data_IF_737434659046
#
_entry.id   IF_737434659046
#
_cell.length_a   1.000
_cell.length_b   1.000
_cell.length_c   1.000
_cell.angle_alpha   90.00
_cell.angle_beta   90.00
_cell.angle_gamma   90.00
#
_symmetry.space_group_name_H-M   'P 1'
#
loop_
_entity.id
_entity.type
_entity.pdbx_description
1 polymer ?
#
# COMPACT_ATOMS: atom_id res chain seq x y z
N UNK A 1 16.34 5.04 -15.60
CA UNK A 1 14.36 5.24 -15.90
C UNK A 1 14.27 5.92 -17.23
N UNK A 2 12.77 5.70 -18.00
CA UNK A 2 12.45 6.13 -18.93
C UNK A 2 11.25 6.97 -18.37
N UNK A 3 10.78 8.11 -19.16
CA UNK A 3 9.51 8.59 -18.58
C UNK A 3 9.00 9.26 -19.44
N UNK A 4 7.60 8.79 -19.55
CA UNK A 4 7.12 9.37 -20.75
C UNK A 4 5.55 10.00 -19.88
N UNK A 5 5.34 11.32 -20.69
CA UNK A 5 4.58 12.15 -20.04
C UNK A 5 3.08 12.08 -21.43
N UNK A 6 2.00 11.90 -20.75
CA UNK A 6 0.86 12.03 -22.02
C UNK A 6 0.09 12.98 -21.21
N UNK A 7 -0.41 14.05 -22.78
CA UNK A 7 -0.90 15.54 -22.38
C UNK A 7 -2.56 15.09 -22.86
N UNK A 8 -2.90 16.03 -22.17
CA UNK A 8 -4.85 16.11 -22.24
C UNK A 8 -5.22 15.97 -23.85
N UNK A 9 -4.22 16.31 -24.97
CA UNK A 9 -4.35 16.11 -26.54
C UNK A 9 -4.11 14.87 -26.12
N UNK A 10 -3.55 13.66 -25.91
CA UNK A 10 -3.09 12.69 -26.27
C UNK A 10 -1.99 12.44 -26.89
N UNK A 11 -1.04 13.50 -26.67
CA UNK A 11 0.44 13.64 -27.22
C UNK A 11 1.21 13.10 -25.90
N UNK A 12 2.41 11.98 -26.65
CA UNK A 12 3.24 11.53 -25.88
C UNK A 12 4.68 12.24 -26.38
N UNK A 13 5.06 12.43 -24.79
CA UNK A 13 6.32 13.13 -24.45
C UNK A 13 7.41 12.42 -23.77
N UNK A 14 8.47 12.09 -24.27
CA UNK A 14 9.56 11.83 -23.73
C UNK A 14 10.68 12.21 -22.96
N UNK A 15 10.62 11.92 -21.43
CA UNK A 15 11.82 12.97 -21.00
C UNK A 15 13.10 12.45 -21.38
N UNK A 16 14.47 13.78 -21.44
CA UNK A 16 15.60 13.85 -21.82
C UNK A 16 16.64 14.24 -20.91
N UNK A 17 15.93 15.37 -20.05
CA UNK A 17 16.67 15.54 -18.95
C UNK A 17 16.04 15.68 -18.09
N UNK A 18 15.86 14.56 -17.76
CA UNK A 18 15.16 14.15 -16.00
C UNK A 18 16.71 14.52 -14.89
N UNK A 19 16.07 15.80 -14.03
CA UNK A 19 16.74 15.98 -12.48
C UNK A 19 17.00 15.42 -11.74
N UNK A 20 15.26 14.86 -11.56
CA UNK A 20 15.22 13.85 -10.01
C UNK A 20 14.07 13.04 -10.25
N UNK A 21 14.07 11.62 -10.08
CA UNK A 21 12.55 10.98 -9.74
C UNK A 21 12.60 9.92 -9.06
N UNK A 22 11.20 10.10 -8.07
CA UNK A 22 11.35 8.90 -6.93
C UNK A 22 10.16 8.50 -7.28
N UNK A 23 9.78 7.34 -7.29
CA UNK A 23 8.70 6.76 -7.01
C UNK A 23 8.94 5.46 -5.68
N UNK A 24 7.63 6.24 -5.07
CA UNK A 24 7.24 5.45 -4.00
C UNK A 24 6.04 4.24 -3.89
N UNK A 25 6.46 3.10 -3.38
CA UNK A 25 5.23 2.18 -3.13
C UNK A 25 5.15 1.42 -2.05
N UNK A 26 3.59 1.28 -1.66
CA UNK A 26 3.78 1.00 -0.32
C UNK A 26 2.53 -0.07 0.31
N UNK A 27 2.64 -0.72 1.16
CA UNK A 27 1.42 -1.53 1.27
C UNK A 27 0.23 -0.91 2.28
N UNK A 28 0.48 0.33 2.54
CA UNK A 28 -0.38 0.71 3.33
C UNK A 28 -1.10 1.89 2.87
N UNK A 29 -0.93 2.38 1.64
CA UNK A 29 -1.56 2.81 0.50
C UNK A 29 -2.09 2.59 -0.45
N UNK A 30 -3.50 2.65 -0.77
CA UNK A 30 -3.90 1.99 -2.37
C UNK A 30 -3.26 2.65 -3.50
N UNK A 31 -2.23 3.94 -3.53
CA UNK A 31 -2.30 4.33 -4.52
C UNK A 31 -0.55 4.77 -4.56
N UNK A 32 0.28 4.04 -5.40
CA UNK A 32 2.21 4.34 -5.76
C UNK A 32 1.98 5.94 -6.06
N UNK A 33 3.36 6.89 -5.61
CA UNK A 33 3.25 7.57 -5.89
C UNK A 33 4.63 8.12 -6.72
N UNK A 34 4.15 9.16 -7.96
CA UNK A 34 6.19 9.47 -8.80
C UNK A 34 6.45 10.75 -8.51
N UNK A 35 7.20 11.31 -7.94
CA UNK A 35 7.74 12.82 -8.10
C UNK A 35 8.69 13.15 -9.19
N UNK A 36 8.67 13.72 -9.74
CA UNK A 36 9.54 13.74 -11.21
C UNK A 36 10.26 15.76 -11.00
N UNK A 37 11.17 15.99 -11.10
CA UNK A 37 12.15 17.21 -11.76
C UNK A 37 12.50 17.12 -12.81
N UNK A 38 12.75 18.36 -13.34
CA UNK A 38 13.24 18.12 -15.13
C UNK A 38 13.58 19.28 -15.89
N UNK A 39 14.11 19.26 -16.90
CA UNK A 39 14.41 20.47 -17.77
C UNK A 39 13.90 21.05 -18.69
N UNK A 40 13.37 19.68 -19.91
CA UNK A 40 12.82 19.74 -20.99
C UNK A 40 11.84 20.67 -21.14
N UNK A 41 11.96 21.54 -22.00
CA UNK A 41 10.74 22.79 -22.20
C UNK A 41 9.74 22.13 -22.76
N UNK A 42 8.98 21.77 -22.18
CA UNK A 42 7.97 21.26 -22.64
C UNK A 42 6.85 22.50 -22.20
N UNK A 43 6.47 23.55 -23.03
CA UNK A 43 5.67 24.78 -23.44
C UNK A 43 4.38 24.58 -22.38
N UNK A 44 3.72 25.52 -21.66
CA UNK A 44 2.35 25.58 -20.85
C UNK A 44 1.72 24.29 -21.32
N UNK A 45 1.78 22.95 -21.40
CA UNK A 45 1.29 21.97 -22.31
C UNK A 45 0.77 21.41 -20.59
N UNK A 46 -0.99 21.02 -20.63
CA UNK A 46 -1.40 20.21 -19.18
C UNK A 46 -1.05 18.87 -19.76
N UNK A 47 -0.65 17.96 -18.39
CA UNK A 47 0.03 16.82 -18.64
C UNK A 47 -1.14 15.95 -17.42
N UNK A 48 -1.67 15.07 -18.86
CA UNK A 48 -3.06 14.06 -18.15
C UNK A 48 -2.48 12.60 -17.30
N UNK A 49 -1.07 11.94 -17.84
CA UNK A 49 -0.72 10.89 -17.53
C UNK A 49 0.60 10.69 -17.50
N UNK A 50 1.54 9.98 -16.58
CA UNK A 50 2.88 9.26 -16.35
C UNK A 50 3.30 8.60 -16.49
N UNK A 51 3.72 8.08 -17.66
CA UNK A 51 4.34 6.63 -17.48
C UNK A 51 5.77 6.48 -17.43
N UNK A 52 6.21 5.59 -16.35
CA UNK A 52 7.46 5.50 -16.15
C UNK A 52 8.02 4.03 -16.40
N UNK A 53 9.08 3.27 -17.12
CA UNK A 53 9.63 2.08 -17.45
C UNK A 53 11.18 2.14 -16.88
N UNK A 54 11.15 0.98 -16.34
CA UNK A 54 12.70 0.51 -16.04
C UNK A 54 13.05 -1.04 -16.83
N UNK A 55 14.05 -0.62 -17.58
CA UNK A 55 14.59 -1.74 -18.46
C UNK A 55 13.36 -2.11 -19.21
N UNK A 56 12.67 -1.29 -20.00
CA UNK A 56 11.45 -1.62 -20.83
C UNK A 56 10.48 -2.12 -20.30
N UNK A 57 10.29 -2.52 -18.21
CA UNK A 57 9.63 -2.93 -17.80
C UNK A 57 8.58 -1.44 -17.53
N UNK A 58 7.31 -1.67 -17.72
CA UNK A 58 6.18 -0.71 -17.02
C UNK A 58 6.39 -0.59 -15.48
N UNK A 59 6.61 0.22 -14.73
CA UNK A 59 6.93 0.29 -13.51
C UNK A 59 6.29 1.25 -12.67
N UNK A 60 5.42 2.27 -13.14
CA UNK A 60 4.32 3.08 -13.43
C UNK A 60 3.57 3.64 -14.12
N UNK A 61 2.64 3.33 -14.06
CA UNK A 61 1.23 4.56 -14.86
C UNK A 61 0.34 5.26 -13.91
N UNK A 62 -0.01 6.66 -14.05
CA UNK A 62 -0.46 7.08 -13.47
C UNK A 62 -0.91 8.53 -13.58
N UNK A 63 -1.86 8.88 -13.21
CA UNK A 63 -2.38 10.55 -13.32
C UNK A 63 -1.42 11.52 -12.70
N UNK A 64 -1.32 12.91 -13.55
CA UNK A 64 -0.72 13.98 -12.89
C UNK A 64 -1.86 15.05 -12.26
N UNK A 65 -1.39 14.63 -10.67
CA UNK A 65 -2.01 15.49 -10.00
C UNK A 65 -1.82 17.20 -9.88
N UNK A 66 -0.13 17.02 -9.92
CA UNK A 66 0.22 18.35 -9.79
C UNK A 66 1.42 18.76 -11.16
N UNK A 67 1.40 19.88 -11.44
CA UNK A 67 2.44 20.28 -12.25
C UNK A 67 2.56 21.52 -12.05
N UNK A 68 4.04 22.24 -11.58
CA UNK A 68 4.51 23.40 -11.81
C UNK A 68 6.04 23.60 -12.59
N UNK A 69 5.65 24.55 -13.09
CA UNK A 69 7.13 25.00 -14.10
C UNK A 69 7.25 26.44 -13.40
N UNK A 70 9.01 26.27 -13.49
CA UNK A 70 9.10 27.65 -12.68
C UNK A 70 10.33 28.12 -14.00
N UNK A 71 10.54 29.59 -13.63
CA UNK A 71 12.03 29.87 -14.18
C UNK A 71 12.44 31.09 -13.12
N UNK A 72 13.42 30.58 -12.86
CA UNK A 72 14.62 31.28 -11.81
C UNK A 72 15.92 31.35 -12.25
N UNK A 73 16.79 31.71 -11.19
CA UNK A 73 17.70 32.07 -12.20
C UNK A 73 19.13 30.94 -12.23
N UNK A 74 18.10 30.02 -12.06
CA UNK A 74 19.20 28.38 -12.48
C UNK A 74 18.31 28.02 -13.64
N UNK A 75 17.50 28.86 -14.38
CA UNK A 75 16.39 28.42 -15.41
C UNK A 75 15.28 27.94 -15.54
N UNK A 76 15.28 27.36 -16.53
CA UNK A 76 13.69 26.78 -16.43
C UNK A 76 13.64 25.20 -15.79
N UNK A 77 12.82 25.21 -14.95
CA UNK A 77 12.48 23.75 -14.26
C UNK A 77 10.87 23.25 -14.39
N UNK A 78 10.80 22.10 -14.79
CA UNK A 78 9.41 21.72 -14.23
C UNK A 78 8.88 20.48 -13.23
N UNK A 79 8.11 20.38 -12.45
CA UNK A 79 7.87 19.44 -10.91
C UNK A 79 6.35 19.09 -11.51
N UNK A 80 6.80 17.58 -11.34
CA UNK A 80 5.20 16.91 -11.15
C UNK A 80 5.41 15.81 -10.55
N UNK A 81 3.80 15.86 -9.73
CA UNK A 81 3.59 14.74 -8.38
C UNK A 81 2.37 14.13 -9.48
N UNK A 82 2.41 12.77 -9.54
CA UNK A 82 1.64 11.69 -10.02
C UNK A 82 1.36 10.68 -9.01
N UNK A 83 -0.05 9.85 -8.70
CA UNK A 83 -0.35 8.91 -8.33
C UNK A 83 -0.63 7.90 -9.66
N UNK A 84 -0.63 6.70 -8.77
CA UNK A 84 -0.90 5.41 -9.59
C UNK A 84 -2.76 5.58 -9.90
N UNK A 85 -2.78 5.09 -11.28
CA UNK A 85 -4.06 4.38 -12.06
C UNK A 85 -5.15 4.56 -10.27
N UNK A 86 -4.49 3.86 -9.31
CA UNK A 86 -5.11 3.35 -8.07
C UNK A 86 -6.04 4.91 -7.73
N UNK A 87 -5.61 6.03 -8.36
CA UNK A 87 -6.34 7.13 -7.35
C UNK A 87 -7.92 7.43 -7.80
N UNK A 88 -8.01 6.78 -9.57
CA UNK A 88 -9.35 6.69 -9.93
C UNK A 88 -10.38 6.24 -9.12
N UNK A 89 -9.89 4.79 -8.00
CA UNK A 89 -10.83 4.24 -6.81
C UNK A 89 -10.42 5.02 -5.34
N UNK A 90 -9.79 5.64 -5.65
CA UNK A 90 -9.76 5.87 -4.27
C UNK A 90 -10.72 7.20 -3.69
N UNK A 91 -10.33 8.70 -4.99
CA UNK A 91 -10.81 9.80 -5.51
C UNK A 91 -12.11 9.62 -5.97
N UNK A 92 -13.03 8.51 -5.78
CA UNK A 92 -14.18 8.33 -6.23
C UNK A 92 -15.27 7.71 -5.33
N UNK A 93 -16.43 7.86 -4.77
CA UNK A 93 -17.34 7.09 -3.85
C UNK A 93 -17.98 6.35 -4.52
N UNK A 94 -18.14 5.05 -3.72
CA UNK A 94 -18.74 4.17 -4.09
C UNK A 94 -20.55 4.82 -3.33
N UNK A 95 -21.25 4.23 -4.34
CA UNK A 95 -22.60 4.55 -4.26
C UNK A 95 -22.73 3.45 -2.64
N UNK A 96 -23.73 4.14 -1.97
CA UNK A 96 -24.23 3.05 -0.69
C UNK A 96 -25.36 2.09 -1.00
N UNK A 97 -24.68 0.74 -0.66
CA UNK A 97 -26.04 -0.34 -1.37
C UNK A 97 -25.60 -1.62 -0.08
N UNK A 98 -26.82 -2.37 0.54
CA UNK A 98 -26.12 -3.65 0.92
C UNK A 98 -26.74 -4.32 -0.38
N UNK A 99 -25.51 -5.38 -0.64
CA UNK A 99 -25.08 -6.61 -1.15
C UNK A 99 -25.40 -7.58 -0.52
N UNK A 100 -26.43 -8.71 -1.28
CA UNK A 100 -26.78 -10.02 -0.68
C UNK A 100 -25.82 -10.98 -1.34
N UNK A 101 -25.10 -11.84 -0.66
CA UNK A 101 -23.88 -12.66 -0.45
C UNK A 101 -22.92 -12.25 -1.84
N UNK A 102 -22.47 -11.22 -1.86
CA UNK A 102 -21.60 -10.47 -2.91
C UNK A 102 -20.43 -11.02 -3.17
N UNK A 103 -19.50 -11.56 -4.52
CA UNK A 103 -18.79 -11.37 -4.33
C UNK A 103 -17.40 -10.77 -4.60
N UNK A 104 -16.04 -11.15 -4.93
CA UNK A 104 -15.00 -10.03 -5.40
C UNK A 104 -15.35 -9.48 -7.05
N UNK A 105 -15.83 -10.32 -7.82
CA UNK A 105 -16.19 -9.97 -9.08
C UNK A 105 -17.46 -9.15 -9.40
N UNK A 106 -18.63 -9.45 -8.90
CA UNK A 106 -19.56 -8.63 -8.59
C UNK A 106 -18.85 -6.81 -7.72
N UNK A 107 -18.61 -6.85 -7.09
CA UNK A 107 -18.20 -5.18 -6.97
C UNK A 107 -16.97 -4.70 -7.55
N UNK A 108 -16.42 -5.78 -7.99
CA UNK A 108 -15.42 -4.93 -9.25
C UNK A 108 -16.32 -4.69 -10.46
N UNK A 109 -17.12 -5.44 -11.04
CA UNK A 109 -18.06 -5.22 -12.10
C UNK A 109 -18.88 -3.63 -11.71
N UNK A 110 -19.72 -3.75 -10.68
CA UNK A 110 -20.18 -2.31 -10.24
C UNK A 110 -19.38 -1.28 -10.13
N UNK A 111 -17.99 -1.02 -9.91
CA UNK A 111 -16.84 0.08 -8.81
C UNK A 111 -16.03 0.20 -10.01
N UNK A 112 -15.40 -0.96 -10.59
CA UNK A 112 -13.97 -0.85 -11.22
C UNK A 112 -14.30 -0.82 -12.98
N UNK A 113 -14.70 -1.71 -13.15
CA UNK A 113 -14.61 -2.28 -14.91
C UNK A 113 -14.59 -1.26 -15.90
N UNK A 114 -15.69 -0.40 -15.80
CA UNK A 114 -15.81 0.76 -16.24
C UNK A 114 -14.53 2.40 -16.50
N UNK A 115 -13.88 2.04 -15.60
CA UNK A 115 -12.77 2.88 -15.42
C UNK A 115 -11.57 2.21 -15.82
N UNK A 116 -11.75 1.02 -16.68
CA UNK A 116 -10.83 0.24 -17.37
C UNK A 116 -9.71 -0.33 -16.66
N UNK A 117 -9.96 -1.03 -15.12
CA UNK A 117 -9.28 -1.67 -14.00
C UNK A 117 -9.56 -3.03 -15.09
N UNK A 118 -8.47 -3.84 -14.86
CA UNK A 118 -8.72 -5.85 -15.14
C UNK A 118 -8.66 -6.29 -14.42
N UNK A 119 -9.36 -7.47 -13.75
CA UNK A 119 -9.92 -8.50 -12.72
C UNK A 119 -8.51 -9.82 -12.78
N UNK A 120 -7.52 -9.75 -11.33
CA UNK A 120 -7.08 -10.85 -11.61
C UNK A 120 -7.28 -11.24 -10.31
N UNK A 121 -7.95 -10.62 -8.92
CA UNK A 121 -8.52 -11.23 -7.75
C UNK A 121 -8.94 -13.13 -8.18
N UNK A 122 -8.32 -14.25 -7.26
CA UNK A 122 -9.06 -15.11 -6.98
C UNK A 122 -10.90 -14.37 -6.79
N UNK A 123 -11.63 -15.27 -7.45
CA UNK A 123 -13.17 -14.90 -6.93
C UNK A 123 -13.16 -15.47 -5.88
N UNK A 124 -13.27 -14.79 -4.78
CA UNK A 124 -13.81 -15.17 -3.18
C UNK A 124 -15.20 -14.00 -3.21
N UNK A 125 -16.21 -14.96 -2.32
CA UNK A 125 -17.26 -14.68 -2.23
C UNK A 125 -17.95 -14.70 -0.42
N UNK A 126 -18.64 -14.24 -0.34
CA UNK A 126 -19.39 -14.36 0.88
C UNK A 126 -20.74 -15.11 1.04
N UNK A 127 -21.36 -15.20 1.76
CA UNK A 127 -23.01 -15.81 2.15
C UNK A 127 -23.82 -14.99 2.69
N UNK A 128 -22.73 -13.66 3.33
CA UNK A 128 -23.33 -12.41 4.11
C UNK A 128 -23.86 -11.49 3.55
N UNK A 129 -24.39 -10.71 4.39
CA UNK A 129 -24.60 -9.41 3.62
C UNK A 129 -23.28 -8.72 3.97
N UNK A 130 -23.46 -7.71 2.83
CA UNK A 130 -22.07 -6.51 2.91
C UNK A 130 -22.63 -5.46 2.50
N UNK A 131 -22.48 -4.18 3.51
CA UNK A 131 -22.93 -3.12 3.31
C UNK A 131 -21.46 -2.10 2.98
N UNK A 132 -21.93 -1.47 1.82
CA UNK A 132 -21.26 -0.32 1.24
C UNK A 132 -21.69 0.86 1.47
N UNK A 133 -21.02 1.74 3.06
CA UNK A 133 -21.21 3.11 3.69
C UNK A 133 -21.31 3.95 2.66
N UNK A 134 -22.13 5.11 2.68
CA UNK A 134 -22.14 6.30 2.14
C UNK A 134 -20.79 7.00 2.77
N UNK A 135 -20.40 7.39 1.52
CA UNK A 135 -18.59 7.89 1.93
C UNK A 135 -17.51 7.20 1.71
N UNK A 136 -18.04 5.87 1.30
CA UNK A 136 -17.09 5.15 0.73
C UNK A 136 -16.55 4.64 -0.06
N UNK A 137 -14.92 5.22 -0.40
CA UNK A 137 -14.51 5.03 -1.63
C UNK A 137 -14.85 3.79 -2.64
N UNK A 138 -14.42 3.85 -4.01
CA UNK A 138 -14.64 2.30 -4.73
C UNK A 138 -13.42 1.78 -4.10
N UNK A 139 -12.44 1.96 -4.05
CA UNK A 139 -11.06 1.06 -3.48
C UNK A 139 -11.60 0.32 -2.31
N UNK A 140 -12.18 1.08 -1.44
CA UNK A 140 -12.66 0.81 -0.11
C UNK A 140 -13.76 -0.23 0.06
N UNK A 141 -14.84 -0.17 -1.12
CA UNK A 141 -15.97 -1.04 -0.47
C UNK A 141 -14.96 -2.05 -1.66
N UNK A 142 -14.06 -2.51 -2.72
CA UNK A 142 -13.82 -3.68 -2.83
C UNK A 142 -12.48 -4.46 -1.83
N UNK A 143 -11.74 -3.19 -1.53
CA UNK A 143 -10.81 -3.99 -0.75
C UNK A 143 -11.51 -4.54 0.68
N UNK A 144 -12.08 -3.81 1.59
CA UNK A 144 -12.58 -4.18 2.72
C UNK A 144 -13.42 -5.57 2.02
N UNK A 145 -14.55 -6.24 1.26
CA UNK A 145 -14.85 -6.82 0.69
C UNK A 145 -13.84 -8.27 0.56
N UNK A 146 -13.08 -7.74 0.21
CA UNK A 146 -11.48 -9.23 -0.31
C UNK A 146 -10.63 -9.18 0.89
N UNK A 147 -10.63 -8.16 2.00
CA UNK A 147 -10.09 -8.24 2.88
C UNK A 147 -10.75 -8.95 4.22
N UNK A 148 -11.94 -8.89 4.07
CA UNK A 148 -12.48 -9.88 5.38
C UNK A 148 -12.89 -11.07 5.03
N UNK A 149 -12.85 -11.47 3.32
CA UNK A 149 -12.74 -12.84 3.50
C UNK A 149 -11.42 -13.47 3.49
N UNK A 150 -10.07 -12.79 2.88
CA UNK A 150 -9.38 -13.81 2.15
C UNK A 150 -8.36 -13.60 3.48
N UNK A 151 -8.47 -11.90 4.53
CA UNK A 151 -7.69 -11.66 5.36
C UNK A 151 -6.64 -11.11 4.52
N UNK A 152 -6.59 -10.67 3.29
CA UNK A 152 -5.29 -9.97 2.44
C UNK A 152 -6.00 -8.82 1.45
N UNK A 153 -5.49 -7.45 1.46
CA UNK A 153 -5.28 -6.45 0.95
C UNK A 153 -5.86 -6.49 -0.69
N UNK A 154 -6.22 -5.60 -1.41
CA UNK A 154 -5.75 -5.34 -2.82
C UNK A 154 -4.78 -4.38 -3.10
N UNK A 155 -4.52 -4.49 -4.51
CA UNK A 155 -3.22 -3.52 -4.89
C UNK A 155 -3.78 -3.64 -6.29
N UNK A 156 -3.58 -2.30 -6.58
CA UNK A 156 -3.62 -2.03 -8.49
C UNK A 156 -1.90 -1.88 -8.82
N UNK A 157 -1.88 -2.61 -9.53
CA UNK A 157 -0.66 -2.59 -10.59
C UNK A 157 -0.40 -1.40 -11.59
N UNK A 158 0.92 -1.44 -11.75
CA UNK A 158 1.20 -0.59 -13.08
C UNK A 158 0.33 -0.99 -14.28
N UNK A 159 0.36 -2.67 -14.52
CA UNK A 159 -0.91 -2.70 -15.61
C UNK A 159 -2.21 -2.30 -15.74
N UNK A 160 -2.74 -1.86 -14.24
CA UNK A 160 -4.08 -1.57 -14.49
C UNK A 160 -4.95 -2.84 -13.75
N UNK A 161 -4.00 -3.93 -13.48
CA UNK A 161 -4.57 -4.93 -12.46
C UNK A 161 -5.12 -4.74 -11.47
N UNK A 162 -6.18 -4.94 -10.39
CA UNK A 162 -6.56 -5.52 -9.49
C UNK A 162 -6.24 -6.83 -8.61
N UNK A 163 -4.86 -6.70 -8.19
CA UNK A 163 -4.08 -8.01 -7.31
C UNK A 163 -4.49 -8.16 -6.12
N UNK A 164 -4.64 -9.70 -5.38
CA UNK A 164 -4.15 -9.54 -4.14
C UNK A 164 -2.92 -9.12 -3.47
N UNK A 165 -2.79 -8.37 -2.34
CA UNK A 165 -1.65 -8.24 -1.80
C UNK A 165 -1.09 -9.28 -1.07
N UNK A 166 -1.03 -10.65 -1.41
CA UNK A 166 -0.27 -11.57 -0.93
C UNK A 166 0.96 -11.67 -0.28
N UNK A 167 1.18 -12.17 1.21
CA UNK A 167 3.02 -13.04 1.37
C UNK A 167 3.50 -13.68 0.37
N UNK A 168 4.58 -13.59 -0.42
CA UNK A 168 5.10 -14.21 -1.05
C UNK A 168 5.39 -15.86 -0.12
N UNK A 169 5.51 -16.47 -0.61
CA UNK A 169 6.20 -17.91 -0.82
C UNK A 169 7.64 -18.19 -0.26
N UNK A 170 8.22 -17.70 -1.23
CA UNK A 170 9.97 -17.26 -1.51
C UNK A 170 10.28 -17.07 -0.78
N UNK A 171 11.06 -16.87 -0.26
CA UNK A 171 12.30 -15.74 0.80
C UNK A 171 13.67 -15.39 -0.45
N UNK A 172 13.51 -13.88 -0.73
CA UNK A 172 14.79 -13.97 -1.10
C UNK A 172 16.00 -13.35 0.00
N UNK A 173 17.39 -13.94 -0.62
CA UNK A 173 18.39 -12.95 0.24
C UNK A 173 18.67 -11.50 -0.29
N UNK A 174 18.70 -10.85 0.45
CA UNK A 174 18.92 -9.60 -0.13
C UNK A 174 20.70 -9.20 0.29
N UNK A 175 21.59 -10.31 0.89
CA UNK A 175 23.10 -10.33 0.44
C UNK A 175 24.06 -9.88 -0.94
N UNK A 176 22.61 -10.61 -1.99
CA UNK A 176 22.53 -10.81 -3.56
C UNK A 176 22.86 -9.41 -3.76
N UNK A 177 22.15 -8.56 -3.20
CA UNK A 177 22.14 -6.97 -3.76
C UNK A 177 23.48 -6.48 -3.41
N UNK A 178 23.69 -4.98 -3.96
CA UNK A 178 24.74 -4.28 -3.70
C UNK A 178 24.28 -2.95 -2.52
N UNK A 179 24.54 -3.34 -1.51
CA UNK A 179 23.83 -3.03 -0.11
C UNK A 179 24.73 -1.30 0.14
N UNK A 180 23.89 -0.29 0.07
CA UNK A 180 24.98 0.61 0.08
C UNK A 180 24.66 1.34 2.19
N UNK A 181 23.36 0.78 2.57
CA UNK A 181 23.24 1.14 4.55
C UNK A 181 22.18 0.53 4.42
N UNK A 182 22.37 -0.46 5.94
CA UNK A 182 21.57 -1.00 6.78
C UNK A 182 20.85 -0.36 8.18
N UNK A 183 19.54 0.01 8.54
CA UNK A 183 19.24 0.46 9.61
C UNK A 183 18.12 -0.44 10.31
N UNK A 184 18.69 -1.26 11.66
CA UNK A 184 17.63 -1.87 12.10
C UNK A 184 16.86 -0.76 13.43
N UNK A 185 15.31 -0.92 13.23
CA UNK A 185 14.21 -0.28 14.24
C UNK A 185 13.59 -1.03 15.09
N UNK A 186 13.72 -0.90 16.16
CA UNK A 186 12.77 -2.23 17.01
C UNK A 186 11.93 -0.37 18.31
N UNK A 187 10.59 -0.31 17.38
CA UNK A 187 9.18 0.54 17.86
C UNK A 187 8.51 -0.44 18.78
N UNK A 188 9.27 -0.11 20.23
CA UNK A 188 8.16 -1.05 20.84
C UNK A 188 6.73 0.03 21.83
N UNK A 189 6.35 1.31 20.57
CA UNK A 189 5.07 1.91 20.77
C UNK A 189 3.75 1.36 20.12
N UNK A 190 4.25 0.89 19.16
CA UNK A 190 3.37 0.14 17.70
C UNK A 190 2.32 -1.05 18.32
N UNK A 191 3.04 -2.47 19.13
CA UNK A 191 1.77 -2.77 19.70
C UNK A 191 0.89 -2.58 20.26
N UNK A 192 -0.55 -3.22 19.63
CA UNK A 192 -1.24 -3.35 20.82
C UNK A 192 -1.61 -5.09 21.59
N UNK A 193 -1.83 -4.56 22.76
CA UNK A 193 -1.88 -5.78 23.60
C UNK A 193 -3.46 -5.99 23.71
N UNK A 194 -4.54 -5.16 23.79
CA UNK A 194 -5.80 -5.69 24.34
C UNK A 194 -6.68 -4.55 23.71
N UNK A 195 -7.67 -4.78 22.96
CA UNK A 195 -9.17 -4.08 21.80
C UNK A 195 -10.45 -4.10 22.79
N UNK A 196 -10.62 -3.17 23.78
CA UNK A 196 -11.87 -3.23 24.09
C UNK A 196 -12.89 -2.81 23.10
N UNK A 197 -14.22 -3.43 23.25
CA UNK A 197 -15.20 -2.67 22.36
C UNK A 197 -16.21 -2.89 22.83
N UNK A 198 -17.53 -1.93 21.98
CA UNK A 198 -19.01 -2.34 23.00
C UNK A 198 -19.83 -2.68 20.97
N UNK A 199 -20.46 -3.79 21.45
CA UNK A 199 -21.27 -4.72 20.54
C UNK A 199 -22.18 -4.10 20.22
N UNK A 200 -23.36 -3.51 21.54
CA UNK A 200 -24.42 -3.40 21.75
C UNK A 200 -24.72 -1.38 22.04
N UNK A 201 -25.50 -0.70 22.21
CA UNK A 201 -25.58 0.43 23.04
C UNK A 201 -25.74 0.55 24.26
N UNK A 202 -24.62 -0.32 24.78
CA UNK A 202 -24.35 -0.30 26.63
C UNK A 202 -23.35 1.02 26.13
N UNK A 203 -23.24 1.53 28.20
CA UNK A 203 -22.49 2.54 27.92
C UNK A 203 -20.80 2.46 28.43
N UNK A 204 -20.67 0.56 28.59
CA UNK A 204 -19.51 0.12 28.89
C UNK A 204 -18.59 -0.72 27.82
N UNK A 205 -16.97 -0.70 27.81
CA UNK A 205 -16.55 -1.58 26.74
C UNK A 205 -16.27 -3.18 27.29
N UNK A 206 -17.67 -3.94 26.76
CA UNK A 206 -17.72 -5.45 27.94
C UNK A 206 -17.31 -6.17 27.12
N UNK A 207 -16.41 -6.10 25.75
CA UNK A 207 -15.77 -7.33 25.19
C UNK A 207 -14.41 -7.26 24.45
N UNK A 208 -13.87 -7.81 25.23
CA UNK A 208 -12.34 -7.63 25.07
C UNK A 208 -11.95 -9.11 24.17
N UNK A 209 -10.59 -8.29 23.06
CA UNK A 209 -9.97 -9.34 22.61
C UNK A 209 -8.35 -8.95 23.03
N UNK A 210 -7.39 -9.76 23.42
CA UNK A 210 -6.04 -9.90 23.79
C UNK A 210 -5.31 -10.26 22.97
N UNK A 211 -4.03 -9.16 22.67
CA UNK A 211 -2.38 -10.45 21.73
C UNK A 211 -2.16 -11.42 22.62
N UNK A 212 -1.88 -12.23 22.44
CA UNK A 212 -1.12 -12.97 23.12
C UNK A 212 0.34 -12.87 23.08
N UNK A 213 0.82 -12.42 22.06
CA UNK A 213 2.41 -12.21 21.19
C UNK A 213 2.37 -10.65 21.62
N UNK A 214 1.52 -9.75 21.99
CA UNK A 214 1.88 -8.20 22.68
C UNK A 214 2.06 -8.95 24.10
N UNK A 215 1.09 -9.45 24.79
CA UNK A 215 1.33 -10.23 26.25
C UNK A 215 2.56 -10.80 26.63
N UNK A 216 3.16 -11.32 25.90
CA UNK A 216 4.64 -12.27 26.47
C UNK A 216 5.63 -11.48 25.82
N UNK A 217 5.39 -10.42 25.02
CA UNK A 217 6.19 -9.56 24.45
C UNK A 217 6.24 -8.05 25.95
N UNK A 218 5.82 -8.30 26.73
CA UNK A 218 5.59 -7.00 27.69
C UNK A 218 4.98 -5.84 27.19
N UNK A 219 3.99 -5.97 26.13
CA UNK A 219 3.12 -4.46 26.36
C UNK A 219 2.16 -4.51 26.76
N UNK A 220 1.76 -3.35 26.97
CA UNK A 220 0.42 -3.01 28.03
C UNK A 220 -0.26 -2.10 27.48
N UNK A 221 -0.65 -2.01 25.64
CA UNK A 221 -1.28 -1.09 25.03
C UNK A 221 -2.54 -1.12 24.56
N UNK A 222 -3.35 -0.53 25.23
CA UNK A 222 -5.17 -0.97 24.92
C UNK A 222 -5.73 0.12 23.82
N UNK A 223 -7.01 -0.32 23.11
CA UNK A 223 -7.52 0.41 22.70
C UNK A 223 -8.96 0.27 23.07
N UNK A 224 -9.99 1.24 22.75
CA UNK A 224 -10.91 1.38 22.84
C UNK A 224 -11.52 1.54 21.60
N UNK A 225 -13.02 0.52 20.94
CA UNK A 225 -13.08 1.13 19.85
C UNK A 225 -14.91 0.76 19.98
N UNK A 226 -15.73 1.87 19.48
CA UNK A 226 -16.76 1.71 18.96
C UNK A 226 -17.36 0.67 17.96
N UNK A 227 -18.09 -0.37 18.19
CA UNK A 227 -18.38 -1.31 16.53
C UNK A 227 -19.73 -1.32 16.60
N UNK A 228 -20.88 -0.88 17.07
CA UNK A 228 -22.35 -1.37 17.39
C UNK A 228 -22.66 -1.61 16.35
N UNK A 229 -22.44 -0.42 15.13
CA UNK A 229 -22.93 -0.71 13.69
C UNK A 229 -22.18 -1.84 12.89
N UNK A 230 -21.18 -2.30 13.27
CA UNK A 230 -20.92 -3.98 12.88
C UNK A 230 -21.59 -5.14 12.95
N UNK A 231 -21.72 -6.01 11.87
CA UNK A 231 -21.95 -7.73 11.76
C UNK A 231 -20.50 -7.80 12.22
N UNK A 232 -21.12 -9.00 13.21
CA UNK A 232 -19.92 -10.22 14.12
C UNK A 232 -18.98 -10.28 13.56
N UNK A 233 -18.88 -10.55 12.37
CA UNK A 233 -18.09 -11.25 10.85
C UNK A 233 -16.94 -10.10 10.94
N UNK A 234 -17.74 -8.68 10.88
CA UNK A 234 -16.83 -7.46 10.49
C UNK A 234 -16.33 -6.61 11.46
N UNK A 235 -16.79 -7.15 13.04
CA UNK A 235 -15.74 -6.67 14.40
C UNK A 235 -14.94 -7.31 14.43
N UNK A 236 -14.95 -8.84 14.51
CA UNK A 236 -13.83 -9.86 14.47
C UNK A 236 -12.69 -9.61 13.58
N UNK A 237 -13.06 -9.63 12.43
CA UNK A 237 -11.81 -8.77 11.37
C UNK A 237 -11.72 -7.58 11.67
N UNK A 238 -11.78 -6.31 11.95
CA UNK A 238 -11.31 -5.41 12.04
C UNK A 238 -10.56 -5.48 13.43
N UNK A 239 -10.99 -6.25 14.44
CA UNK A 239 -10.18 -6.05 15.74
C UNK A 239 -9.06 -7.03 15.56
N UNK A 240 -9.17 -8.02 15.17
CA UNK A 240 -7.58 -8.74 14.51
C UNK A 240 -6.79 -7.91 13.38
N UNK A 241 -7.18 -7.31 12.54
CA UNK A 241 -6.70 -6.66 11.41
C UNK A 241 -5.83 -5.21 12.28
N UNK A 242 -6.65 -4.12 13.48
CA UNK A 242 -5.72 -3.88 14.11
C UNK A 242 -4.92 -4.04 14.89
N UNK A 243 -4.91 -5.31 15.54
CA UNK A 243 -3.72 -6.28 16.37
C UNK A 243 -2.74 -6.48 15.65
N UNK A 244 -3.26 -6.97 14.69
CA UNK A 244 -2.00 -7.83 13.00
C UNK A 244 -1.49 -6.56 12.45
N UNK A 245 -1.81 -5.36 11.94
CA UNK A 245 -1.24 -4.23 11.38
C UNK A 245 -0.49 -3.18 12.74
N UNK A 246 -0.35 -3.31 14.02
CA UNK A 246 -0.34 -2.89 14.92
C UNK A 246 1.60 -3.94 15.18
N UNK A 247 1.64 -4.67 14.85
CA UNK A 247 3.28 -5.35 14.76
C UNK A 247 3.92 -4.91 13.19
N UNK A 248 2.88 -4.49 12.16
CA UNK A 248 4.22 -4.47 11.01
C UNK A 248 5.22 -3.38 11.18
N UNK A 249 4.88 -2.74 11.85
CA UNK A 249 6.24 -1.67 12.14
C UNK A 249 7.01 -1.63 14.02
N UNK A 250 6.77 -2.57 14.42
CA UNK A 250 7.05 -2.98 15.80
C UNK A 250 8.62 -3.14 15.26
N UNK A 251 9.41 -4.09 14.15
CA UNK A 251 10.72 -4.94 14.39
C UNK A 251 10.86 -4.33 12.27
N UNK A 252 11.65 -3.38 12.18
CA UNK A 252 12.01 -3.13 10.79
C UNK A 252 13.39 -3.06 10.16
N UNK A 253 13.49 -2.79 9.47
CA UNK A 253 14.90 -2.89 8.69
C UNK A 253 14.42 -1.69 7.24
N UNK A 254 15.57 -1.37 7.56
CA UNK A 254 15.47 -0.01 6.33
C UNK A 254 17.06 -0.48 5.40
N UNK A 255 16.73 -0.74 4.42
CA UNK A 255 17.90 -0.83 3.60
C UNK A 255 18.16 -0.48 1.94
N UNK A 256 19.09 0.73 1.97
CA UNK A 256 19.21 1.03 0.83
C UNK A 256 20.40 0.19 -0.32
N UNK A 257 19.78 0.09 -1.45
CA UNK A 257 20.63 -0.31 -2.58
C UNK A 257 21.10 0.37 -3.60
N UNK A 258 22.33 0.01 -4.30
CA UNK A 258 22.67 0.67 -5.41
C UNK A 258 21.58 0.08 -6.36
N UNK A 259 21.00 0.82 -7.26
CA UNK A 259 20.20 0.48 -8.81
C UNK A 259 18.78 0.28 -7.97
N UNK A 260 17.91 -0.86 -8.93
CA UNK A 260 16.51 -1.11 -8.65
C UNK A 260 16.40 -2.40 -8.25
N UNK A 261 15.29 -2.85 -7.15
CA UNK A 261 14.78 -3.74 -6.98
C UNK A 261 13.53 -4.66 -7.62
N UNK A 262 13.72 -5.55 -8.23
CA UNK A 262 12.09 -5.65 -9.10
C UNK A 262 11.38 -6.13 -8.08
N UNK A 263 11.22 -6.71 -7.12
CA UNK A 263 10.80 -7.31 -5.91
C UNK A 263 9.38 -7.00 -5.84
N UNK A 264 8.15 -7.32 -5.50
CA UNK A 264 6.81 -6.78 -5.36
C UNK A 264 6.66 -6.63 -3.60
N UNK A 265 5.92 -5.66 -3.12
CA UNK A 265 5.25 -5.74 -1.94
C UNK A 265 4.75 -7.02 -1.52
N UNK A 266 5.01 -6.92 0.01
CA UNK A 266 4.71 -8.26 0.29
C UNK A 266 5.57 -9.63 0.61
N UNK A 267 6.71 -9.38 -0.61
CA UNK A 267 8.06 -10.51 -0.82
C UNK A 267 8.77 -10.73 0.31
N UNK A 268 9.06 -11.81 0.79
CA UNK A 268 9.93 -12.06 2.22
C UNK A 268 11.28 -12.40 1.96
N UNK A 269 11.85 -11.73 2.92
CA UNK A 269 13.35 -11.68 2.82
C UNK A 269 14.53 -12.25 3.86
N UNK A 270 15.07 -12.19 3.94
CA UNK A 270 16.25 -12.35 4.93
C UNK A 270 17.89 -11.89 4.49
N UNK A 271 18.33 -11.16 5.06
CA UNK A 271 19.14 -10.85 5.38
C UNK A 271 20.39 -10.83 6.53
N UNK A 272 21.63 -10.91 6.39
CA UNK A 272 22.54 -10.76 7.13
C UNK A 272 23.85 -9.72 7.28
N UNK A 273 24.34 -9.35 8.85
CA UNK A 273 24.97 -8.46 8.73
C UNK A 273 25.74 -8.52 9.65
N UNK A 274 26.29 -7.11 10.09
CA UNK A 274 26.97 -7.13 11.05
C UNK A 274 26.35 -6.75 12.51
N UNK A 275 24.98 -5.94 12.40
CA UNK A 275 24.13 -5.72 13.11
C UNK A 275 23.00 -6.95 13.55
N UNK A 276 23.63 -7.75 12.93
CA UNK A 276 22.74 -9.08 13.13
C UNK A 276 22.31 -9.92 11.77
N UNK A 277 21.12 -10.63 12.46
CA UNK A 277 20.26 -11.80 11.52
C UNK A 277 19.13 -11.21 11.11
N UNK A 278 18.58 -11.39 10.03
CA UNK A 278 16.78 -11.13 10.13
C UNK A 278 16.12 -12.03 9.16
N UNK A 279 15.76 -12.75 9.43
CA UNK A 279 15.26 -13.98 8.90
C UNK A 279 13.61 -13.53 8.79
N UNK A 280 12.91 -13.72 7.65
CA UNK A 280 11.58 -13.68 6.94
C UNK A 280 11.44 -12.34 7.80
N UNK A 281 11.17 -11.20 6.75
CA UNK A 281 10.92 -9.88 6.58
C UNK A 281 10.25 -9.65 5.38
N UNK A 282 9.40 -8.94 5.58
CA UNK A 282 8.02 -8.55 4.36
C UNK A 282 8.47 -7.09 3.87
N UNK A 283 8.76 -7.05 2.52
CA UNK A 283 8.44 -5.80 1.84
C UNK A 283 7.57 -5.02 2.03
N UNK A 284 7.34 -3.91 3.20
CA UNK A 284 6.29 -3.12 3.19
C UNK A 284 5.93 -1.54 2.41
N UNK A 285 7.54 -1.17 2.57
CA UNK A 285 7.61 0.10 1.16
C UNK A 285 8.86 -0.06 0.48
N UNK A 286 8.96 0.77 -0.78
CA UNK A 286 10.00 0.54 -1.25
C UNK A 286 10.15 1.65 -2.15
N UNK A 287 11.16 2.41 -2.11
CA UNK A 287 11.62 4.09 -2.64
C UNK A 287 12.41 4.01 -3.95
N UNK A 288 11.82 3.82 -4.85
CA UNK A 288 13.12 4.17 -5.96
C UNK A 288 13.74 5.41 -6.47
N UNK A 289 14.66 6.16 -6.29
CA UNK A 289 15.11 7.13 -6.60
C UNK A 289 16.17 7.01 -7.62
N UNK A 290 15.95 8.10 -8.74
CA UNK A 290 16.96 8.48 -9.81
C UNK A 290 17.46 9.90 -9.85
N UNK A 291 19.01 10.59 -9.84
CA UNK A 291 19.49 11.63 -9.66
C UNK A 291 20.58 11.13 -10.08
N UNK A 292 21.54 12.30 -9.78
CA UNK A 292 22.90 12.88 -10.60
C UNK A 292 23.65 12.00 -10.11
N UNK A 293 23.56 11.12 -9.17
CA UNK A 293 24.20 10.28 -8.58
C UNK A 293 23.80 8.63 -8.49
N UNK A 294 23.14 8.89 -9.69
CA UNK A 294 22.35 6.94 -10.09
C UNK A 294 20.89 6.88 -9.38
N UNK A 295 21.12 5.49 -9.58
CA UNK A 295 19.90 4.64 -9.24
C UNK A 295 20.26 4.40 -7.29
N UNK A 296 19.44 4.11 -6.63
CA UNK A 296 18.62 4.03 -5.32
C UNK A 296 17.71 3.32 -4.83
N UNK A 297 17.10 2.46 -4.29
CA UNK A 297 16.34 1.66 -4.05
C UNK A 297 16.22 1.85 -2.52
N UNK A 298 15.40 2.48 -1.79
CA UNK A 298 15.09 2.19 -0.37
C UNK A 298 14.33 1.50 -0.08
N UNK A 299 14.65 0.24 0.58
CA UNK A 299 13.73 -0.80 1.32
C UNK A 299 13.20 -0.95 2.63
N UNK A 300 11.77 -0.75 2.65
CA UNK A 300 11.90 -0.68 4.23
C UNK A 300 11.06 -2.10 4.22
N UNK A 301 11.24 -2.95 5.54
CA UNK A 301 11.10 -4.61 5.80
C UNK A 301 10.40 -4.45 7.27
N UNK A 302 9.19 -5.25 7.55
CA UNK A 302 8.41 -5.05 8.18
C UNK A 302 8.89 -6.76 8.98
N UNK A 303 9.37 -7.20 10.45
CA UNK A 303 9.00 -8.73 10.97
C UNK A 303 8.23 -9.28 10.41
N UNK A 304 8.04 -9.92 9.85
CA UNK A 304 6.67 -11.09 9.69
C UNK A 304 6.47 -11.81 11.15
N UNK A 305 5.23 -11.21 11.90
CA UNK A 305 4.95 -11.94 12.93
C UNK A 305 3.88 -12.35 12.83
N UNK A 306 3.53 -13.66 13.39
CA UNK A 306 2.41 -14.81 13.41
C UNK A 306 1.40 -14.49 14.89
N UNK A 307 0.68 -13.32 14.97
CA UNK A 307 -0.12 -12.54 15.81
C UNK A 307 -0.73 -13.89 16.35
N UNK A 308 -0.76 -14.49 17.86
CA UNK A 308 -2.17 -15.37 18.01
C UNK A 308 -2.96 -13.82 19.53
N UNK A 309 -3.99 -14.32 19.18
CA UNK A 309 -4.82 -13.61 19.48
C UNK A 309 -6.16 -14.30 20.43
N UNK A 310 -6.30 -14.09 21.35
CA UNK A 310 -7.54 -14.74 22.52
C UNK A 310 -8.35 -14.10 22.63
N UNK A 311 -9.64 -14.03 22.19
CA UNK A 311 -11.33 -13.74 22.25
C UNK A 311 -11.63 -14.13 23.83
N UNK A 312 -12.03 -13.07 24.91
CA UNK A 312 -12.71 -13.15 25.64
C UNK A 312 -14.10 -12.40 25.74
N UNK A 313 -15.48 -13.42 25.93
CA UNK A 313 -16.48 -12.43 26.08
C UNK A 313 -16.79 -13.10 27.33
N UNK A 314 -16.76 -11.44 28.20
CA UNK A 314 -17.79 -11.68 29.39
C UNK A 314 -19.46 -12.03 29.35
#
# INVERSE_FOLDING_TARGET
>A
MKIVLITVDNEEITLKNIISAVLTQTAEAACDSLSIKFIDNIKAVEIEKVLAYKDDELIFNGYCDCQKSTVDEKGFQTYIYARSSACLLVDNDAFAYTYNCPSALSLFQAYAKDLGFKFKLPNVYTLKKYEVTSGASLFGAINSLVSMISGNGIRINASNEIIMLEVSKDILNLNSYPILSVKSIINRSEPISAVHYKKEFSSNYDCHTYSKSAKDLGFSRNRYVNLISLASWQRNYKISKMIKDSFKNYKCLEITINGYCSSELYQRFNYESLIGKFDDYLLLEKIYSYDKNGEKCKLVLGKNIDVKEVNYVD
#
